data_IF_963227710311
#
_entry.id   IF_963227710311
#
_cell.length_a   1.000
_cell.length_b   1.000
_cell.length_c   1.000
_cell.angle_alpha   90.00
_cell.angle_beta   90.00
_cell.angle_gamma   90.00
#
_symmetry.space_group_name_H-M   'P 1'
#
loop_
_entity.id
_entity.type
_entity.pdbx_description
1 polymer ?
#
# COMPACT_ATOMS: atom_id res chain seq x y z
N UNK A 1 9.61 -10.16 -55.97
CA UNK A 1 10.49 -8.80 -55.73
C UNK A 1 9.36 -7.33 -55.38
N UNK A 2 7.49 -7.83 -55.88
CA UNK A 2 6.92 -6.80 -55.23
C UNK A 2 6.40 -6.92 -53.88
N UNK A 3 6.39 -7.98 -53.21
CA UNK A 3 6.05 -8.26 -51.93
C UNK A 3 7.07 -7.39 -51.42
N UNK A 4 8.21 -7.46 -51.04
CA UNK A 4 9.05 -6.36 -50.52
C UNK A 4 8.98 -5.44 -50.20
N UNK A 5 8.57 -4.73 -51.50
CA UNK A 5 7.92 -3.16 -52.05
C UNK A 5 6.77 -2.86 -50.68
N UNK A 6 5.80 -3.35 -51.14
CA UNK A 6 4.41 -3.75 -50.18
C UNK A 6 4.54 -3.51 -48.54
N UNK A 7 5.47 -4.51 -48.01
CA UNK A 7 6.12 -4.71 -46.92
C UNK A 7 6.73 -3.69 -46.11
N UNK A 8 7.37 -3.10 -47.08
CA UNK A 8 7.92 -1.49 -46.44
C UNK A 8 7.73 -0.56 -46.10
N UNK A 9 6.51 -0.45 -46.61
CA UNK A 9 5.33 0.34 -46.43
C UNK A 9 4.54 0.33 -44.95
N UNK A 10 3.90 -1.32 -45.40
CA UNK A 10 3.02 -1.81 -44.07
C UNK A 10 3.47 -1.96 -43.20
N UNK A 11 4.63 -2.59 -42.91
CA UNK A 11 5.17 -2.58 -41.43
C UNK A 11 5.76 -1.88 -40.68
N UNK A 12 6.38 -0.23 -41.11
CA UNK A 12 6.35 0.87 -40.25
C UNK A 12 4.35 1.53 -40.23
N UNK A 13 3.96 1.41 -41.16
CA UNK A 13 2.40 1.85 -40.42
C UNK A 13 1.93 1.20 -39.64
N UNK A 14 1.59 0.20 -39.67
CA UNK A 14 1.26 -1.40 -38.55
C UNK A 14 1.68 -0.72 -37.01
N UNK A 15 2.93 -0.78 -37.40
CA UNK A 15 3.78 -0.14 -35.73
C UNK A 15 3.53 1.33 -35.37
N UNK A 16 3.80 2.10 -36.57
CA UNK A 16 3.11 3.59 -35.67
C UNK A 16 1.84 3.19 -35.16
N UNK A 17 1.08 2.65 -36.00
CA UNK A 17 -0.38 3.07 -35.13
C UNK A 17 -0.61 2.04 -34.05
N UNK A 18 0.14 1.34 -33.93
CA UNK A 18 0.05 0.34 -32.76
C UNK A 18 0.85 1.24 -31.45
N UNK A 19 1.87 1.54 -31.77
CA UNK A 19 3.01 2.72 -30.94
C UNK A 19 1.95 3.72 -30.53
N UNK A 20 1.33 4.45 -31.46
CA UNK A 20 -0.35 5.57 -31.38
C UNK A 20 -0.66 5.33 -30.32
N UNK A 21 -1.31 4.26 -30.25
CA UNK A 21 -2.61 3.84 -29.68
C UNK A 21 -1.92 3.51 -28.18
N UNK A 22 -0.95 2.95 -28.11
CA UNK A 22 -0.11 2.67 -26.14
C UNK A 22 -0.10 3.71 -26.02
N UNK A 23 0.80 4.83 -26.34
CA UNK A 23 0.97 6.14 -26.04
C UNK A 23 -0.69 6.86 -25.53
N UNK A 24 -1.10 6.66 -26.31
CA UNK A 24 -2.10 7.58 -25.95
C UNK A 24 -3.32 7.27 -24.67
N UNK A 25 -3.19 5.88 -24.88
CA UNK A 25 -3.55 5.03 -23.17
C UNK A 25 -2.87 5.16 -22.00
N UNK A 26 -1.53 5.62 -22.56
CA UNK A 26 -0.22 5.75 -21.39
C UNK A 26 -0.59 7.62 -21.40
N UNK A 27 -0.63 7.92 -22.11
CA UNK A 27 -0.98 9.24 -21.91
C UNK A 27 -2.35 9.47 -20.71
N UNK A 28 -3.38 9.24 -21.37
CA UNK A 28 -4.89 9.07 -19.98
C UNK A 28 -4.47 8.64 -18.86
N UNK A 29 -4.01 6.96 -18.76
CA UNK A 29 -3.48 7.50 -17.90
C UNK A 29 -2.43 8.34 -17.10
N UNK A 30 -1.36 8.42 -17.29
CA UNK A 30 -0.70 9.93 -16.64
C UNK A 30 -1.46 11.17 -16.59
N UNK A 31 -2.63 11.29 -17.44
CA UNK A 31 -2.82 12.18 -17.18
C UNK A 31 -4.32 12.55 -15.73
N UNK A 32 -4.88 11.10 -15.28
CA UNK A 32 -5.05 10.33 -14.16
C UNK A 32 -4.48 10.95 -13.02
N UNK A 33 -3.63 10.21 -13.36
CA UNK A 33 -2.48 10.48 -11.76
C UNK A 33 -1.51 12.01 -11.66
N UNK A 34 -1.76 12.94 -12.94
CA UNK A 34 -1.96 13.86 -12.13
C UNK A 34 -2.44 14.71 -11.82
N UNK A 35 -3.85 14.12 -12.33
CA UNK A 35 -5.18 15.16 -11.66
C UNK A 35 -5.25 14.76 -10.22
N UNK A 36 -5.03 13.10 -9.78
CA UNK A 36 -4.90 13.15 -8.32
C UNK A 36 -3.66 13.47 -7.57
N UNK A 37 -2.76 13.81 -8.01
CA UNK A 37 -1.25 14.46 -7.68
C UNK A 37 -1.19 15.63 -7.30
N UNK A 38 -2.21 16.45 -8.43
CA UNK A 38 -2.67 18.17 -7.94
C UNK A 38 -3.67 18.30 -6.69
N UNK A 39 -4.74 17.05 -6.85
CA UNK A 39 -5.69 17.18 -5.74
C UNK A 39 -4.78 16.90 -4.57
N UNK A 40 -3.57 16.58 -4.07
CA UNK A 40 -2.98 15.86 -3.27
C UNK A 40 -1.98 16.98 -2.97
N UNK A 41 -1.26 17.82 -3.68
CA UNK A 41 -0.63 18.96 -3.54
C UNK A 41 -1.71 20.39 -2.54
N UNK A 42 -3.12 20.34 -2.99
CA UNK A 42 -3.69 20.80 -2.08
C UNK A 42 -4.92 20.46 -1.62
N UNK A 43 -4.46 19.69 -0.61
CA UNK A 43 -5.74 18.29 0.35
C UNK A 43 -6.72 19.17 0.64
N UNK A 44 -7.86 18.69 0.42
CA UNK A 44 -8.97 19.34 1.38
C UNK A 44 -8.92 18.66 3.07
N UNK A 45 -9.28 19.38 3.54
CA UNK A 45 -9.14 19.14 4.98
C UNK A 45 -9.76 17.16 5.59
N UNK A 46 -10.19 16.92 5.08
CA UNK A 46 -10.62 15.73 5.24
C UNK A 46 -9.84 14.71 4.40
N UNK A 47 -8.76 14.80 3.24
CA UNK A 47 -8.06 13.82 3.04
C UNK A 47 -6.71 14.19 3.79
N UNK A 48 -6.22 16.14 3.84
CA UNK A 48 -5.43 15.87 4.67
C UNK A 48 -5.21 15.21 6.20
N UNK A 49 -6.19 14.78 6.69
CA UNK A 49 -6.48 14.17 7.73
C UNK A 49 -6.50 12.66 7.90
N UNK A 50 -6.81 12.19 7.00
CA UNK A 50 -6.84 11.21 6.50
C UNK A 50 -5.13 10.26 6.14
N UNK A 51 -4.28 11.36 5.45
CA UNK A 51 -3.33 11.14 5.35
C UNK A 51 -2.21 11.26 6.08
N UNK A 52 -2.86 11.85 7.00
CA UNK A 52 -1.88 12.24 8.87
C UNK A 52 -1.78 10.85 9.53
N UNK A 53 -3.07 10.32 9.79
CA UNK A 53 -3.72 9.30 10.21
C UNK A 53 -2.81 8.05 9.72
N UNK A 54 -2.85 7.65 8.35
CA UNK A 54 -2.12 7.03 7.65
C UNK A 54 -0.64 7.02 7.88
N UNK A 55 0.39 8.07 7.84
CA UNK A 55 0.90 8.28 8.46
C UNK A 55 1.72 7.88 9.54
N UNK A 56 0.49 8.10 10.82
CA UNK A 56 0.88 7.92 11.97
C UNK A 56 0.70 6.59 12.21
N UNK A 57 -0.02 5.93 11.51
CA UNK A 57 -0.33 4.46 11.37
C UNK A 57 0.74 3.31 10.89
N UNK A 58 1.37 4.19 9.74
CA UNK A 58 2.60 3.65 9.43
C UNK A 58 3.77 4.11 9.96
N UNK A 59 3.78 4.70 11.19
CA UNK A 59 5.19 5.11 11.95
C UNK A 59 5.01 3.79 13.09
N UNK A 60 4.10 3.07 13.67
CA UNK A 60 3.81 2.63 14.53
C UNK A 60 2.87 1.16 14.30
N UNK A 61 3.49 0.35 14.59
CA UNK A 61 3.92 -0.72 15.94
C UNK A 61 4.77 -1.85 15.43
N UNK A 62 6.22 -2.05 15.62
CA UNK A 62 6.67 -3.15 15.81
C UNK A 62 6.43 -4.12 16.86
N UNK A 63 5.49 -4.79 17.24
CA UNK A 63 4.92 -5.30 18.18
C UNK A 63 5.98 -6.78 18.23
N UNK A 64 7.12 -6.86 19.20
CA UNK A 64 7.98 -7.73 18.91
C UNK A 64 7.15 -8.90 19.37
N UNK A 65 6.92 -10.50 19.57
CA UNK A 65 5.95 -11.65 19.68
C UNK A 65 6.71 -10.91 21.79
N UNK A 66 7.06 -10.84 22.20
CA UNK A 66 8.01 -10.43 24.06
C UNK A 66 6.72 -9.40 24.53
N UNK A 67 5.61 -9.16 23.56
CA UNK A 67 5.21 -7.78 24.00
C UNK A 67 3.37 -8.14 23.26
N UNK A 68 3.20 -9.55 22.97
CA UNK A 68 2.12 -10.24 22.22
C UNK A 68 1.60 -11.08 23.58
N UNK A 69 0.42 -10.78 24.25
CA UNK A 69 -0.30 -12.27 25.13
C UNK A 69 -1.02 -13.23 24.37
N UNK A 70 -1.49 -12.55 23.06
CA UNK A 70 -2.74 -13.39 22.37
C UNK A 70 -1.99 -13.35 20.92
N UNK A 71 -1.73 -14.59 20.31
CA UNK A 71 -1.07 -14.74 19.44
C UNK A 71 -1.93 -16.06 18.75
N UNK A 72 -2.23 -15.81 17.14
CA UNK A 72 -2.88 -16.98 16.63
C UNK A 72 -1.62 -18.34 16.20
N UNK A 73 -0.60 -18.50 16.36
CA UNK A 73 0.33 -19.04 16.24
C UNK A 73 0.44 -19.96 17.90
N UNK A 74 -0.16 -19.86 19.01
CA UNK A 74 -0.22 -20.50 20.15
C UNK A 74 -1.43 -21.03 20.55
N UNK A 75 -1.49 -22.14 20.96
CA UNK A 75 -2.19 -23.17 21.84
C UNK A 75 -3.28 -22.18 22.69
N UNK A 76 -5.06 -22.16 22.96
CA UNK A 76 -5.65 -21.57 23.43
C UNK A 76 -5.65 -21.32 25.33
N UNK A 77 -5.05 -22.72 25.18
CA UNK A 77 -4.68 -22.92 26.61
C UNK A 77 -3.39 -22.28 27.27
N UNK A 78 -2.24 -22.39 26.69
CA UNK A 78 -1.38 -22.11 26.95
C UNK A 78 -1.00 -20.53 27.37
N UNK A 79 -1.77 -19.73 26.47
CA UNK A 79 -2.43 -18.07 26.40
C UNK A 79 -2.85 -17.56 27.44
N UNK A 80 -3.90 -18.13 27.80
CA UNK A 80 -5.07 -18.24 29.52
C UNK A 80 -3.83 -18.38 30.36
N UNK A 81 -3.20 -19.12 30.37
CA UNK A 81 -1.79 -19.26 31.90
C UNK A 81 -1.24 -17.96 31.61
N UNK A 82 -0.41 -17.35 30.43
CA UNK A 82 0.37 -16.67 30.48
C UNK A 82 -0.33 -14.84 30.25
N UNK A 83 -1.47 -14.99 30.16
CA UNK A 83 -2.98 -13.50 30.59
C UNK A 83 -2.90 -13.66 31.56
N UNK A 84 -2.82 -14.77 32.38
CA UNK A 84 -3.42 -14.45 34.09
C UNK A 84 -1.80 -14.17 34.67
N UNK A 85 -0.93 -14.50 34.44
CA UNK A 85 0.27 -14.25 35.30
C UNK A 85 0.78 -12.71 34.52
N UNK A 86 0.59 -12.34 33.34
CA UNK A 86 0.80 -11.15 33.09
C UNK A 86 0.14 -9.78 34.31
N UNK A 87 -1.38 -10.19 34.06
CA UNK A 87 -2.50 -9.52 35.02
C UNK A 87 -2.02 -9.45 36.67
N UNK A 88 -1.40 -10.55 37.03
CA UNK A 88 -0.68 -10.90 38.17
C UNK A 88 0.21 -9.57 38.56
N UNK A 89 1.25 -9.40 37.97
CA UNK A 89 2.46 -8.68 37.62
C UNK A 89 1.93 -7.43 37.49
N UNK A 90 0.94 -7.10 36.71
CA UNK A 90 0.47 -5.55 36.43
C UNK A 90 0.10 -5.02 37.56
N UNK A 91 -1.08 -5.50 38.42
CA UNK A 91 -1.39 -5.18 39.63
C UNK A 91 -0.44 -5.29 40.50
N UNK A 92 0.39 -6.13 40.57
CA UNK A 92 1.89 -5.50 41.48
C UNK A 92 2.63 -4.25 41.13
N UNK A 93 2.83 -3.98 40.00
CA UNK A 93 3.34 -3.00 39.75
C UNK A 93 2.16 -1.23 39.70
N UNK A 94 1.31 -1.90 39.43
CA UNK A 94 0.12 -0.50 40.17
C UNK A 94 0.21 -0.66 41.64
N UNK A 95 0.80 -1.03 42.28
CA UNK A 95 0.53 -1.15 43.92
C UNK A 95 1.83 -0.74 44.64
N UNK A 96 2.78 -0.33 43.35
CA UNK A 96 4.34 -0.31 44.20
C UNK A 96 4.54 1.30 43.36
N UNK A 97 3.69 2.50 42.75
CA UNK A 97 3.45 3.60 42.45
C UNK A 97 2.45 4.27 43.57
#
# INVERSE_FOLDING_TARGET
MQVYAGSFFAIPLIRWFSIKRKNDQIENRNKARLQFARALESPDIALRRKLLSARDMAQNTVIGKERIVYTTDKDMIEQDYEAEEWDRRFREVEKSD
#
